data_IF_284480875715
#
_entry.id   IF_284480875715
#
_cell.length_a   1.000
_cell.length_b   1.000
_cell.length_c   1.000
_cell.angle_alpha   90.00
_cell.angle_beta   90.00
_cell.angle_gamma   90.00
#
_symmetry.space_group_name_H-M   'P 1'
#
loop_
_entity.id
_entity.type
_entity.pdbx_description
1 polymer ?
#
# COMPACT_ATOMS: atom_id res chain seq x y z
N UNK A 1 -3.18 3.50 0.88
CA UNK A 1 -3.64 4.49 2.28
C UNK A 1 -3.17 3.92 3.48
N UNK A 2 -3.66 3.83 4.75
CA UNK A 2 -3.12 3.90 6.19
C UNK A 2 -3.06 1.88 6.06
N UNK A 3 -3.45 1.94 5.20
CA UNK A 3 -3.20 -0.16 5.14
C UNK A 3 -2.42 -0.39 4.21
N UNK A 4 -1.95 -0.04 3.64
CA UNK A 4 -0.62 -0.29 2.53
C UNK A 4 0.33 0.39 3.19
N UNK A 5 0.67 1.66 4.31
CA UNK A 5 1.54 2.68 5.29
C UNK A 5 1.86 1.09 6.50
N UNK A 6 1.19 0.73 6.88
CA UNK A 6 0.98 -0.34 7.82
C UNK A 6 2.04 -1.18 7.12
N UNK A 7 1.68 -1.95 6.26
CA UNK A 7 2.21 -3.14 5.57
C UNK A 7 3.63 -2.31 5.35
N UNK A 8 3.85 -1.15 5.00
CA UNK A 8 5.31 -1.11 4.29
C UNK A 8 6.20 -0.80 5.67
N UNK A 9 5.21 -0.89 7.14
CA UNK A 9 6.08 -0.68 8.43
C UNK A 9 6.75 -2.18 8.60
N UNK A 10 5.75 -3.54 8.22
CA UNK A 10 6.87 -4.46 7.95
C UNK A 10 8.06 -5.14 7.38
N UNK A 11 8.17 -4.09 6.19
CA UNK A 11 9.06 -4.96 5.25
C UNK A 11 10.48 -4.48 6.07
N UNK A 12 10.95 -3.64 7.26
CA UNK A 12 12.35 -3.98 8.04
C UNK A 12 12.53 -5.53 8.08
N UNK A 13 11.60 -6.09 8.63
CA UNK A 13 11.28 -7.37 9.33
C UNK A 13 11.60 -8.55 7.89
N UNK A 14 10.84 -7.70 7.12
CA UNK A 14 10.95 -8.95 5.57
C UNK A 14 12.71 -8.79 5.20
N UNK A 15 13.33 -7.32 5.43
CA UNK A 15 14.38 -7.67 4.96
C UNK A 15 15.87 -7.85 5.25
N UNK A 16 15.37 -8.66 6.59
CA UNK A 16 16.80 -9.48 7.27
C UNK A 16 16.18 -10.79 6.85
N UNK A 17 15.36 -11.58 6.12
CA UNK A 17 15.45 -12.98 5.31
C UNK A 17 16.27 -13.29 4.14
N UNK A 18 16.56 -13.86 3.42
CA UNK A 18 17.29 -13.99 2.15
C UNK A 18 16.83 -13.40 1.16
N UNK A 19 17.50 -12.76 0.10
CA UNK A 19 17.09 -11.51 -0.89
C UNK A 19 15.71 -12.28 -1.63
N UNK A 20 15.68 -13.34 -2.05
CA UNK A 20 15.01 -14.64 -3.06
C UNK A 20 13.48 -14.14 -2.16
N UNK A 21 13.52 -14.58 -1.07
CA UNK A 21 12.43 -14.50 -0.03
C UNK A 21 12.01 -13.07 0.38
N UNK A 22 12.64 -12.45 0.67
CA UNK A 22 12.19 -11.47 0.71
C UNK A 22 11.75 -10.28 -0.57
N UNK A 23 12.18 -10.34 -1.64
CA UNK A 23 12.00 -10.19 -2.76
C UNK A 23 10.29 -10.98 -3.52
N UNK A 24 10.24 -12.12 -3.06
CA UNK A 24 8.94 -13.02 -3.58
C UNK A 24 7.93 -12.38 -2.59
N UNK A 25 8.30 -11.92 -1.19
CA UNK A 25 7.32 -12.03 -0.38
C UNK A 25 6.75 -10.45 -0.39
N UNK A 26 7.79 -9.19 -0.91
CA UNK A 26 7.33 -8.22 -1.39
C UNK A 26 6.24 -8.12 -2.51
N UNK A 27 6.34 -8.65 -3.66
CA UNK A 27 5.97 -8.82 -4.66
C UNK A 27 4.05 -8.79 -4.21
N UNK A 28 4.45 -10.18 -3.35
CA UNK A 28 2.83 -10.57 -2.93
C UNK A 28 2.15 -9.71 -1.92
N UNK A 29 2.71 -9.39 -1.40
CA UNK A 29 2.06 -7.86 -0.19
C UNK A 29 1.59 -6.94 -1.52
N UNK A 30 2.92 -6.38 -2.65
CA UNK A 30 2.21 -5.30 -3.00
C UNK A 30 0.63 -5.60 -4.39
N UNK A 31 1.35 -7.04 -4.70
CA UNK A 31 0.35 -7.02 -5.37
C UNK A 31 -1.40 -7.40 -4.73
N UNK A 32 -1.27 -7.78 -3.78
CA UNK A 32 -2.59 -8.51 -2.85
C UNK A 32 -2.91 -6.37 -2.26
N UNK A 33 -2.11 -5.63 -1.92
CA UNK A 33 -2.57 -4.43 -1.50
C UNK A 33 -2.83 -3.68 -2.66
N UNK A 34 -2.65 -4.08 -3.64
CA UNK A 34 -2.85 -3.33 -5.13
C UNK A 34 -4.48 -3.58 -5.66
N UNK A 35 -4.89 -4.97 -5.26
CA UNK A 35 -6.08 -5.34 -5.82
C UNK A 35 -7.54 -5.40 -4.61
N UNK A 36 -6.83 -4.74 -3.15
CA UNK A 36 -7.54 -4.50 -2.34
C UNK A 36 -8.38 -3.27 -2.21
N UNK A 37 -9.63 -3.33 -2.00
CA UNK A 37 -10.53 -1.55 -1.62
C UNK A 37 -9.58 -0.90 -1.53
N UNK A 38 -9.24 -0.54 -0.79
CA UNK A 38 -7.83 0.60 -0.09
C UNK A 38 -7.02 1.04 -1.71
N UNK A 39 -6.32 -0.07 -2.33
CA UNK A 39 -5.71 -0.13 -3.29
C UNK A 39 -6.54 0.60 -4.28
N UNK A 40 -7.22 0.03 -4.32
CA UNK A 40 -8.51 0.40 -6.05
C UNK A 40 -8.99 1.52 -5.70
N UNK A 41 -9.25 2.08 -4.04
CA UNK A 41 -9.63 3.86 -4.34
C UNK A 41 -8.19 4.39 -4.49
N UNK A 42 -7.58 4.23 -4.13
CA UNK A 42 -6.30 4.95 -4.16
C UNK A 42 -5.80 5.29 -5.57
N UNK A 43 -6.06 3.83 -6.35
CA UNK A 43 -5.88 4.38 -8.05
C UNK A 43 -6.72 5.18 -8.49
N UNK A 44 -8.17 4.61 -8.19
CA UNK A 44 -8.97 5.61 -8.68
C UNK A 44 -9.60 6.98 -8.45
N UNK A 45 -8.89 7.33 -7.12
CA UNK A 45 -8.51 8.65 -7.03
C UNK A 45 -7.62 9.59 -7.65
N UNK A 46 -6.50 8.81 -7.67
CA UNK A 46 -5.28 9.25 -8.68
C UNK A 46 -5.55 9.64 -10.20
N UNK A 47 -6.81 8.61 -10.50
CA UNK A 47 -6.81 9.21 -12.29
C UNK A 47 -8.19 9.79 -12.51
N UNK A 48 -8.86 10.10 -11.08
CA UNK A 48 -9.99 11.04 -11.21
C UNK A 48 -9.20 12.42 -11.04
N UNK A 49 -8.15 12.54 -10.10
CA UNK A 49 -7.88 13.63 -9.76
C UNK A 49 -8.22 14.45 -8.38
N UNK A 50 -9.01 13.42 -7.87
CA UNK A 50 -9.70 13.67 -6.64
C UNK A 50 -8.97 13.22 -5.00
N UNK A 51 -9.34 13.13 -4.21
CA UNK A 51 -9.18 12.75 -2.70
C UNK A 51 -9.53 11.38 -2.86
N UNK A 52 -8.89 10.38 -2.38
CA UNK A 52 -9.34 8.98 -1.87
C UNK A 52 -9.75 9.20 -0.69
N UNK A 53 -10.97 8.09 -0.19
CA UNK A 53 -11.80 8.56 0.61
C UNK A 53 -11.06 8.33 2.14
N UNK A 54 -10.05 7.97 2.13
CA UNK A 54 -9.37 7.34 3.53
C UNK A 54 -8.60 8.88 3.66
N UNK A 55 -8.38 9.58 2.88
CA UNK A 55 -7.34 11.00 3.12
C UNK A 55 -7.99 12.05 3.96
N UNK A 56 -7.88 12.68 5.43
CA UNK A 56 -8.32 13.58 5.86
C UNK A 56 -8.68 15.11 5.23
N UNK A 57 -9.75 15.49 5.22
CA UNK A 57 -10.35 16.53 4.49
C UNK A 57 -9.31 17.66 4.90
N UNK A 58 -8.89 18.41 3.79
CA UNK A 58 -8.17 19.67 4.43
C UNK A 58 -8.22 20.44 5.40
N UNK A 59 -7.76 20.66 6.57
CA UNK A 59 -8.95 21.35 7.67
C UNK A 59 -8.50 22.61 7.22
N UNK A 60 -9.47 23.15 7.37
CA UNK A 60 -9.88 24.92 7.51
C UNK A 60 -9.22 25.38 8.87
#
# INVERSE_FOLDING_TARGET
GPGAAAAAKRLPDLALRPLDEAAAAAVRITAELRVADEGQEGMAAFFDGRRPAWAPEAGG
#
